data_IF_294096426497
#
_entry.id   IF_294096426497
#
_cell.length_a   1.000
_cell.length_b   1.000
_cell.length_c   1.000
_cell.angle_alpha   90.00
_cell.angle_beta   90.00
_cell.angle_gamma   90.00
#
_symmetry.space_group_name_H-M   'P 1'
#
loop_
_entity.id
_entity.type
_entity.pdbx_description
1 polymer ?
#
# COMPACT_ATOMS: atom_id res chain seq x y z
N UNK A 1 -24.68 -2.86 -14.19
CA UNK A 1 -24.01 -3.71 -14.85
C UNK A 1 -24.83 -4.84 -14.32
N UNK A 2 -25.23 -5.76 -15.79
CA UNK A 2 -26.06 -7.24 -15.86
C UNK A 2 -25.01 -7.96 -14.84
N UNK A 3 -25.52 -9.61 -14.75
CA UNK A 3 -24.75 -10.29 -14.40
C UNK A 3 -24.09 -10.67 -15.50
N UNK A 4 -22.81 -11.23 -15.23
CA UNK A 4 -21.53 -11.60 -15.88
C UNK A 4 -20.03 -11.01 -15.58
N UNK A 5 -19.27 -11.86 -16.63
CA UNK A 5 -17.92 -10.94 -16.46
C UNK A 5 -18.08 -9.22 -17.18
N UNK A 6 -17.11 -8.66 -16.83
CA UNK A 6 -16.77 -6.92 -16.84
C UNK A 6 -16.53 -7.40 -18.95
N UNK A 7 -17.43 -6.50 -19.08
CA UNK A 7 -17.18 -5.74 -20.99
C UNK A 7 -16.43 -5.03 -21.07
N UNK A 8 -15.07 -4.87 -21.49
CA UNK A 8 -14.54 -3.96 -21.55
C UNK A 8 -14.84 -3.16 -23.16
N UNK A 9 -14.86 -1.68 -23.27
CA UNK A 9 -15.02 -1.73 -24.26
C UNK A 9 -14.10 -0.60 -25.03
N UNK A 10 -13.30 -0.18 -23.54
CA UNK A 10 -11.93 0.77 -24.16
C UNK A 10 -10.66 -0.09 -23.54
N UNK A 11 -9.50 0.10 -23.99
CA UNK A 11 -8.38 0.35 -23.63
C UNK A 11 -7.35 1.40 -24.05
N UNK A 12 -6.95 2.06 -23.43
CA UNK A 12 -6.08 2.99 -23.57
C UNK A 12 -4.82 3.15 -22.86
N UNK A 13 -3.50 3.75 -23.55
CA UNK A 13 -2.83 4.18 -22.70
C UNK A 13 -2.70 5.30 -21.25
N UNK A 14 -2.68 4.98 -20.20
CA UNK A 14 -2.54 6.25 -19.39
C UNK A 14 -1.46 6.94 -19.23
N UNK A 15 -0.94 8.07 -20.15
CA UNK A 15 0.30 9.12 -20.63
C UNK A 15 0.12 10.01 -19.55
N UNK A 16 1.01 10.00 -18.32
CA UNK A 16 1.73 10.52 -17.43
C UNK A 16 3.37 10.67 -17.27
N UNK A 17 2.98 12.43 -17.84
CA UNK A 17 4.24 12.82 -17.65
C UNK A 17 4.72 14.00 -16.50
N UNK A 18 5.25 13.14 -15.51
CA UNK A 18 6.09 14.46 -14.19
C UNK A 18 6.64 15.62 -14.70
N UNK A 19 6.31 17.10 -14.63
CA UNK A 19 7.07 17.79 -15.16
C UNK A 19 8.03 18.58 -14.07
N UNK A 20 8.45 19.75 -14.58
CA UNK A 20 9.25 20.44 -13.58
C UNK A 20 8.71 20.44 -12.47
N UNK A 21 7.72 20.95 -12.02
CA UNK A 21 7.06 20.61 -10.60
C UNK A 21 7.71 19.31 -9.74
N UNK A 22 7.34 18.52 -9.94
CA UNK A 22 8.22 16.98 -9.66
C UNK A 22 9.40 17.15 -9.36
N UNK A 23 10.42 17.54 -9.90
CA UNK A 23 11.66 17.94 -9.86
C UNK A 23 11.88 18.74 -8.55
N UNK A 24 11.59 19.94 -9.08
CA UNK A 24 11.25 20.82 -7.84
C UNK A 24 10.89 20.45 -6.20
N UNK A 25 9.61 19.68 -6.44
CA UNK A 25 9.17 18.76 -4.96
C UNK A 25 9.97 17.62 -4.58
N UNK A 26 10.75 17.42 -6.04
CA UNK A 26 12.17 16.25 -5.25
C UNK A 26 13.49 17.19 -4.61
N UNK A 27 14.02 17.74 -5.20
CA UNK A 27 14.74 18.30 -4.55
C UNK A 27 14.58 19.13 -3.41
N UNK A 28 13.56 19.59 -3.11
CA UNK A 28 13.19 20.36 -1.70
C UNK A 28 12.67 19.58 -0.64
N UNK A 29 12.30 17.78 -1.20
CA UNK A 29 12.41 16.98 -0.08
C UNK A 29 13.50 16.12 -0.19
N UNK A 30 14.85 15.96 -1.24
CA UNK A 30 15.85 15.91 -0.88
C UNK A 30 16.85 16.78 -0.16
N UNK A 31 16.48 18.35 -0.08
CA UNK A 31 17.39 19.14 1.00
C UNK A 31 16.95 19.10 2.02
N UNK A 32 15.74 18.60 2.28
CA UNK A 32 15.23 18.32 3.91
C UNK A 32 15.63 17.29 4.58
N UNK A 33 15.97 15.99 3.73
CA UNK A 33 17.41 14.88 4.24
C UNK A 33 18.22 15.34 4.30
N UNK A 34 18.93 15.80 3.40
CA UNK A 34 20.44 16.28 3.39
C UNK A 34 20.48 17.25 4.89
N UNK A 35 19.86 17.86 5.18
CA UNK A 35 19.85 18.93 6.60
C UNK A 35 19.87 17.45 7.34
N UNK A 36 19.65 16.32 8.13
CA UNK A 36 19.33 15.32 9.01
C UNK A 36 20.64 14.70 8.75
N UNK A 37 21.12 14.28 7.65
CA UNK A 37 22.58 13.48 6.93
C UNK A 37 23.23 13.72 8.14
N UNK A 38 23.91 14.96 8.34
CA UNK A 38 25.36 15.33 9.35
C UNK A 38 24.86 14.41 10.36
N UNK A 39 23.85 14.16 10.72
CA UNK A 39 23.67 13.69 12.28
C UNK A 39 23.84 11.85 12.35
N UNK A 40 23.75 11.22 10.79
CA UNK A 40 24.02 10.59 11.13
C UNK A 40 25.85 9.04 11.45
N UNK A 41 25.48 8.28 11.60
CA UNK A 41 26.95 7.48 11.59
C UNK A 41 27.55 7.40 10.52
N UNK A 42 28.59 7.19 10.10
CA UNK A 42 30.09 7.99 8.76
C UNK A 42 29.53 7.37 7.64
N UNK A 43 29.29 5.57 7.99
CA UNK A 43 29.33 4.63 7.16
C UNK A 43 27.82 4.68 6.59
N UNK A 44 26.77 5.38 7.82
CA UNK A 44 25.03 6.02 6.78
C UNK A 44 25.34 6.75 6.05
N UNK A 45 26.09 7.69 6.36
CA UNK A 45 26.07 9.63 5.57
C UNK A 45 26.41 9.41 4.43
N UNK A 46 28.01 8.61 3.99
CA UNK A 46 28.52 8.16 2.83
C UNK A 46 27.01 7.77 1.80
N UNK A 47 26.65 6.43 1.96
CA UNK A 47 25.09 6.06 1.15
C UNK A 47 24.40 6.92 1.34
N UNK A 48 24.31 7.51 2.35
CA UNK A 48 22.12 9.14 2.03
C UNK A 48 22.85 9.91 1.39
N UNK A 49 24.45 10.29 0.91
CA UNK A 49 24.67 11.73 0.19
C UNK A 49 24.53 11.06 -1.46
N UNK A 50 24.94 9.77 -1.57
CA UNK A 50 25.22 8.84 -2.92
C UNK A 50 23.69 8.53 -3.33
N UNK A 51 22.84 8.10 -2.32
CA UNK A 51 21.26 8.12 -2.60
C UNK A 51 20.75 9.44 -3.27
N UNK A 52 20.95 10.66 -1.83
CA UNK A 52 20.45 11.81 -2.52
C UNK A 52 20.65 12.70 -4.24
N UNK A 53 22.16 12.26 -4.31
CA UNK A 53 22.26 12.40 -5.48
C UNK A 53 22.24 11.71 -6.62
N UNK A 54 21.90 10.67 -6.74
CA UNK A 54 21.54 9.88 -7.80
C UNK A 54 19.96 10.47 -7.85
N UNK A 55 19.01 10.05 -6.54
CA UNK A 55 17.87 10.75 -6.67
C UNK A 55 17.87 12.14 -7.58
N UNK A 56 18.07 13.01 -7.02
CA UNK A 56 18.55 14.51 -7.65
C UNK A 56 18.80 14.11 -9.44
N UNK A 57 19.87 13.33 -9.85
CA UNK A 57 20.21 13.29 -10.80
C UNK A 57 19.12 12.29 -11.98
N UNK A 58 18.13 11.30 -11.41
CA UNK A 58 17.20 10.67 -11.70
C UNK A 58 16.22 11.60 -11.78
N UNK A 59 15.93 12.46 -11.07
CA UNK A 59 14.39 13.27 -11.50
C UNK A 59 15.05 14.63 -12.19
N UNK A 60 15.97 14.73 -12.41
CA UNK A 60 16.32 15.75 -13.55
C UNK A 60 16.28 15.10 -15.04
N UNK A 61 16.66 13.81 -15.11
CA UNK A 61 16.84 12.76 -16.44
C UNK A 61 15.16 13.34 -16.94
N UNK A 62 15.01 13.36 -17.97
CA UNK A 62 13.42 13.63 -18.89
C UNK A 62 13.14 12.24 -18.31
N UNK A 63 13.93 11.30 -19.28
CA UNK A 63 13.73 9.66 -19.68
C UNK A 63 13.01 9.17 -18.71
N UNK A 64 13.84 9.18 -17.34
CA UNK A 64 14.07 8.51 -16.00
C UNK A 64 12.75 8.41 -15.24
N UNK A 65 12.44 10.08 -15.54
CA UNK A 65 11.24 10.55 -14.67
C UNK A 65 9.68 9.98 -15.10
N UNK A 66 9.93 9.99 -16.54
CA UNK A 66 9.14 9.47 -16.55
C UNK A 66 8.78 7.83 -17.57
N UNK A 67 9.30 6.91 -16.68
CA UNK A 67 9.55 5.72 -16.52
C UNK A 67 9.33 5.24 -15.21
N UNK A 68 9.31 3.55 -15.40
CA UNK A 68 8.92 2.77 -14.13
C UNK A 68 7.49 2.87 -12.90
N UNK A 69 6.91 3.73 -13.69
CA UNK A 69 5.51 3.86 -12.45
C UNK A 69 4.19 2.79 -12.62
N UNK A 70 4.21 2.63 -11.46
CA UNK A 70 3.71 1.42 -11.53
C UNK A 70 2.19 1.47 -10.65
N UNK A 71 1.07 0.70 -10.44
CA UNK A 71 0.36 0.44 -10.00
C UNK A 71 0.45 -0.27 -8.87
N UNK A 72 -0.77 -0.71 -7.80
CA UNK A 72 -0.63 -1.53 -7.10
C UNK A 72 -2.14 -1.75 -6.23
N UNK A 73 -2.71 -0.68 -5.57
CA UNK A 73 -3.83 -0.71 -4.78
C UNK A 73 -4.91 -0.15 -5.68
N UNK A 74 -5.87 -0.02 -5.32
CA UNK A 74 -7.13 0.29 -6.19
C UNK A 74 -7.40 1.63 -6.58
N UNK A 75 -7.64 2.52 -7.67
CA UNK A 75 -7.75 3.99 -8.29
C UNK A 75 -8.88 3.73 -7.22
N UNK A 76 -8.69 5.31 -6.50
CA UNK A 76 -9.90 5.88 -6.02
C UNK A 76 -10.70 7.17 -6.84
N UNK A 77 -12.14 7.16 -6.44
CA UNK A 77 -13.16 7.47 -7.05
C UNK A 77 -13.45 8.65 -5.99
N UNK A 78 -13.60 10.37 -6.42
CA UNK A 78 -13.47 11.05 -5.24
C UNK A 78 -15.00 12.06 -6.00
N UNK A 79 -15.64 12.08 -5.28
CA UNK A 79 -16.82 12.43 -5.37
C UNK A 79 -17.80 12.53 -6.51
N UNK A 80 -17.65 10.89 -7.27
CA UNK A 80 -17.97 10.51 -8.56
C UNK A 80 -17.81 11.56 -10.20
N UNK A 81 -16.11 12.05 -9.75
CA UNK A 81 -16.11 13.21 -10.88
C UNK A 81 -14.74 12.98 -11.20
N UNK A 82 -13.78 12.47 -10.19
CA UNK A 82 -12.13 13.20 -9.96
C UNK A 82 -11.58 11.11 -9.88
N UNK A 83 -11.00 10.56 -10.80
CA UNK A 83 -10.20 9.68 -10.26
C UNK A 83 -8.73 9.42 -10.39
N UNK A 84 -7.94 9.08 -9.19
CA UNK A 84 -6.90 9.23 -8.84
C UNK A 84 -6.08 7.62 -9.04
N UNK A 85 -5.03 7.71 -9.66
CA UNK A 85 -4.79 6.29 -9.65
C UNK A 85 -3.71 6.12 -8.86
N UNK A 86 -3.27 5.95 -7.97
CA UNK A 86 -1.93 5.75 -7.09
C UNK A 86 -0.91 4.81 -7.75
N UNK A 87 -0.06 5.28 -8.09
CA UNK A 87 1.55 5.09 -8.37
C UNK A 87 2.84 4.98 -7.76
N UNK A 88 3.43 4.00 -7.92
CA UNK A 88 4.78 3.69 -7.06
C UNK A 88 6.11 3.91 -8.32
N UNK A 89 7.38 4.00 -7.72
CA UNK A 89 8.35 4.06 -9.10
C UNK A 89 9.28 3.28 -7.56
N UNK A 90 10.12 1.77 -8.31
CA UNK A 90 10.88 1.21 -7.82
C UNK A 90 12.56 1.94 -7.95
N UNK A 91 12.48 2.78 -9.15
CA UNK A 91 13.66 3.19 -9.33
C UNK A 91 13.78 5.00 -8.25
N UNK A 92 12.71 5.34 -8.48
CA UNK A 92 12.60 6.51 -7.03
C UNK A 92 12.78 5.77 -5.60
N UNK A 93 11.55 4.43 -5.38
CA UNK A 93 11.28 3.87 -4.13
C UNK A 93 10.78 5.56 -3.42
N UNK A 94 9.90 5.71 -4.07
CA UNK A 94 8.66 6.39 -3.79
C UNK A 94 7.50 6.50 -4.32
N UNK A 95 6.30 7.43 -3.94
CA UNK A 95 4.92 7.31 -4.38
C UNK A 95 4.73 8.73 -5.56
N UNK A 96 3.60 8.73 -6.42
CA UNK A 96 3.26 9.85 -7.34
C UNK A 96 1.36 9.27 -7.27
N UNK A 97 0.69 10.35 -7.61
CA UNK A 97 -0.88 10.18 -8.21
C UNK A 97 -0.93 10.47 -9.22
N UNK A 98 -1.98 9.68 -10.41
CA UNK A 98 -2.35 10.53 -11.19
C UNK A 98 -3.56 10.92 -11.03
N UNK A 99 -4.12 11.85 -11.78
CA UNK A 99 -5.23 12.33 -11.53
C UNK A 99 -5.81 13.03 -12.97
N UNK A 100 -7.30 12.11 -12.99
CA UNK A 100 -7.73 12.83 -14.39
C UNK A 100 -9.45 13.31 -13.66
N UNK A 101 -10.69 14.13 -14.20
CA UNK A 101 -11.29 14.86 -14.26
C UNK A 101 -12.39 14.55 -15.06
N UNK A 102 -11.82 13.88 -16.23
CA UNK A 102 -12.65 13.74 -17.62
C UNK A 102 -12.64 11.78 -18.08
N UNK A 103 -12.37 10.91 -17.01
CA UNK A 103 -12.87 9.90 -16.36
C UNK A 103 -11.16 9.32 -17.71
N UNK A 104 -10.23 9.73 -18.05
CA UNK A 104 -9.20 9.39 -18.19
C UNK A 104 -8.90 10.10 -19.84
N UNK A 105 -9.37 10.79 -20.67
CA UNK A 105 -9.22 11.12 -21.45
C UNK A 105 -7.65 12.98 -21.06
N UNK A 106 -7.10 12.95 -20.55
CA UNK A 106 -6.52 13.87 -20.05
C UNK A 106 -5.96 13.09 -18.44
N UNK A 107 -4.64 13.56 -18.24
CA UNK A 107 -4.22 12.60 -17.09
C UNK A 107 -3.36 14.48 -16.57
N UNK A 108 -3.00 14.02 -15.43
CA UNK A 108 -1.87 14.86 -14.68
C UNK A 108 -1.58 13.98 -13.73
N UNK A 109 -0.31 14.79 -12.98
CA UNK A 109 0.26 14.10 -11.59
C UNK A 109 0.11 14.87 -10.34
N UNK A 110 0.01 14.68 -9.23
CA UNK A 110 0.10 15.41 -7.96
C UNK A 110 1.69 15.72 -7.86
N UNK A 111 2.05 16.41 -6.99
CA UNK A 111 3.75 16.54 -6.62
C UNK A 111 3.41 15.36 -6.06
N UNK A 112 5.51 14.68 -6.23
CA UNK A 112 5.84 13.52 -5.76
C UNK A 112 5.51 13.39 -4.45
N UNK A 113 5.11 12.19 -3.65
CA UNK A 113 4.99 11.87 -2.58
C UNK A 113 6.88 11.24 -2.22
N UNK A 114 7.67 11.82 -1.87
CA UNK A 114 8.95 11.91 -1.75
C UNK A 114 8.92 11.31 0.04
N UNK A 115 9.01 10.37 0.27
CA UNK A 115 9.77 9.15 1.75
C UNK A 115 11.07 8.41 1.41
N UNK A 116 11.63 7.99 2.65
CA UNK A 116 12.46 7.09 2.22
C UNK A 116 11.77 5.74 1.88
N UNK A 117 11.54 5.44 0.84
CA UNK A 117 11.05 3.59 0.15
C UNK A 117 9.37 3.78 0.24
N UNK A 118 8.66 4.85 0.33
CA UNK A 118 7.44 5.30 0.65
C UNK A 118 6.52 4.23 -0.80
N UNK A 119 6.42 3.64 -1.19
CA UNK A 119 5.60 2.65 -2.02
C UNK A 119 4.36 2.01 -1.93
N UNK A 120 3.57 2.05 -3.20
CA UNK A 120 2.29 1.35 -3.48
C UNK A 120 1.20 2.06 -2.40
N UNK A 121 1.04 3.18 -2.44
CA UNK A 121 -0.35 3.97 -2.15
C UNK A 121 -1.40 3.27 -1.91
N UNK A 122 -1.97 3.23 -1.22
CA UNK A 122 -3.44 3.02 -1.14
C UNK A 122 -4.40 4.18 0.02
N UNK A 123 -5.83 4.90 -0.73
CA UNK A 123 -5.96 5.91 -0.54
C UNK A 123 -7.64 5.66 0.03
N UNK A 124 -8.00 6.27 1.74
CA UNK A 124 -9.37 6.61 2.09
C UNK A 124 -9.70 7.90 1.92
N UNK A 125 -10.95 8.62 2.39
CA UNK A 125 -11.28 9.78 2.61
C UNK A 125 -11.66 9.95 3.45
N UNK A 126 -11.42 10.98 4.46
CA UNK A 126 -11.67 11.73 6.32
C UNK A 126 -12.99 12.51 6.14
N UNK A 127 -13.50 12.56 7.19
CA UNK A 127 -15.17 12.40 7.51
C UNK A 127 -15.01 14.57 7.09
N UNK A 128 -13.57 15.13 7.60
CA UNK A 128 -13.49 16.67 6.63
C UNK A 128 -13.07 16.38 5.56
N UNK A 129 -13.22 15.60 4.64
CA UNK A 129 -13.04 15.77 3.24
C UNK A 129 -11.79 15.13 2.76
N UNK A 130 -10.76 15.68 3.77
CA UNK A 130 -9.50 15.31 3.33
C UNK A 130 -9.43 13.65 2.78
N UNK A 131 -7.93 13.22 2.28
CA UNK A 131 -7.66 12.34 1.86
C UNK A 131 -6.38 12.03 2.63
N UNK A 132 -6.58 10.67 3.03
CA UNK A 132 -5.34 10.13 3.78
C UNK A 132 -4.88 8.59 2.59
N UNK A 133 -3.71 8.44 2.80
CA UNK A 133 -2.89 7.37 2.43
C UNK A 133 -1.99 6.42 3.06
N UNK A 134 -2.01 5.05 2.84
CA UNK A 134 -1.26 4.35 3.60
C UNK A 134 0.17 3.71 2.08
N UNK A 135 1.14 3.58 2.90
CA UNK A 135 2.02 2.96 2.02
C UNK A 135 3.13 2.25 2.36
N UNK A 136 3.19 0.87 1.70
CA UNK A 136 4.34 -0.31 2.02
C UNK A 136 5.84 1.07 2.08
N UNK A 137 6.30 -0.02 2.99
CA UNK A 137 7.66 0.86 3.85
C UNK A 137 8.64 -0.30 3.21
N UNK A 138 9.86 0.42 2.13
CA UNK A 138 10.56 0.12 1.55
C UNK A 138 12.14 0.49 2.18
N UNK A 139 12.02 1.20 3.12
CA UNK A 139 13.04 2.10 3.69
C UNK A 139 13.27 1.30 4.48
N UNK A 140 14.85 2.15 5.18
CA UNK A 140 15.13 2.04 6.55
C UNK A 140 14.00 1.35 7.90
N UNK A 141 14.45 0.87 9.06
CA UNK A 141 13.85 0.96 10.01
C UNK A 141 13.19 2.24 10.63
N UNK A 142 11.71 2.22 11.11
CA UNK A 142 11.41 1.00 11.90
C UNK A 142 10.82 -0.24 11.42
N UNK A 143 10.38 0.03 9.87
CA UNK A 143 9.67 -1.02 9.45
C UNK A 143 7.81 -0.67 9.54
N UNK A 144 7.64 0.32 9.11
CA UNK A 144 5.98 0.64 9.91
C UNK A 144 5.50 1.06 8.41
N UNK A 145 4.08 0.80 8.22
CA UNK A 145 3.69 1.68 7.08
C UNK A 145 3.48 2.80 7.17
N UNK A 146 3.84 3.45 5.93
CA UNK A 146 3.94 4.91 6.11
C UNK A 146 2.78 5.69 5.34
N UNK A 147 2.58 6.55 6.30
CA UNK A 147 1.25 7.94 5.64
C UNK A 147 1.55 9.07 4.93
N UNK A 148 0.36 9.59 4.61
CA UNK A 148 0.38 11.06 4.09
C UNK A 148 -0.50 11.43 4.17
N UNK A 149 -1.23 12.44 4.12
CA UNK A 149 -2.64 12.95 3.91
C UNK A 149 -2.34 14.55 2.89
N UNK A 150 -3.97 14.45 2.20
CA UNK A 150 -4.04 15.64 1.42
C UNK A 150 -5.06 16.19 1.50
N UNK A 151 -4.73 17.42 1.41
CA UNK A 151 -6.06 18.58 1.63
C UNK A 151 -6.85 19.47 0.57
N UNK A 152 -6.30 19.14 -0.47
CA UNK A 152 -6.71 20.12 -2.10
C UNK A 152 -7.12 18.83 -2.98
N UNK A 153 -7.87 17.59 -2.74
CA UNK A 153 -8.17 16.83 -3.47
C UNK A 153 -7.13 16.02 -3.99
N UNK A 154 -5.98 15.85 -3.46
CA UNK A 154 -4.95 14.40 -4.23
C UNK A 154 -3.81 15.20 -4.74
N UNK A 155 -3.60 16.58 -5.03
CA UNK A 155 -2.38 17.75 -6.27
C UNK A 155 -1.48 17.34 -5.12
N UNK A 156 -1.73 17.74 -3.86
CA UNK A 156 -0.43 17.70 -3.56
C UNK A 156 -0.82 16.79 -1.76
N UNK A 157 0.35 16.68 -1.18
CA UNK A 157 0.60 15.75 -0.32
C UNK A 157 1.56 16.10 0.50
N UNK A 158 1.57 15.89 2.70
CA UNK A 158 2.02 16.19 3.32
C UNK A 158 3.40 15.52 3.40
N UNK A 159 4.05 15.98 4.00
CA UNK A 159 5.81 14.81 4.43
C UNK A 159 4.62 13.84 4.69
N UNK A 160 5.75 12.43 4.60
CA UNK A 160 5.67 11.12 4.53
C UNK A 160 6.19 11.21 5.96
N UNK A 161 5.12 10.19 6.60
CA UNK A 161 5.52 9.85 8.28
C UNK A 161 5.36 8.70 8.94
N UNK A 162 5.62 7.61 9.52
CA UNK A 162 5.72 6.30 9.88
C UNK A 162 4.63 6.53 10.62
N UNK A 163 3.80 5.13 10.66
CA UNK A 163 2.88 5.28 11.66
C UNK A 163 2.92 4.24 12.36
N UNK A 164 2.16 3.66 13.81
CA UNK A 164 2.57 2.81 14.46
C UNK A 164 2.04 1.40 14.02
N UNK A 165 1.97 1.46 12.66
CA UNK A 165 1.27 -0.21 12.43
C UNK A 165 2.75 -0.87 11.54
N UNK A 166 3.25 -1.99 12.12
CA UNK A 166 4.26 -2.63 11.31
C UNK A 166 4.13 -2.56 9.89
N UNK A 167 5.39 -3.05 9.41
CA UNK A 167 5.50 -3.34 7.97
C UNK A 167 6.54 -4.48 7.19
N UNK A 168 6.82 -5.51 7.07
CA UNK A 168 7.77 -5.92 7.04
C UNK A 168 8.16 -5.56 5.22
N UNK A 169 7.61 -4.76 4.65
CA UNK A 169 7.96 -4.41 3.28
C UNK A 169 6.87 -5.24 2.72
N UNK A 170 6.03 -5.22 2.72
CA UNK A 170 4.51 -6.24 2.28
C UNK A 170 3.62 -5.39 1.52
N UNK A 171 3.03 -5.22 0.81
CA UNK A 171 2.13 -4.37 0.28
C UNK A 171 0.76 -4.61 1.40
N UNK A 172 0.05 -3.48 1.55
CA UNK A 172 -1.13 -3.49 2.32
C UNK A 172 -2.18 -2.80 1.53
N UNK A 173 -3.34 -2.74 2.12
CA UNK A 173 -4.59 -1.95 1.22
C UNK A 173 -5.67 -1.40 2.23
N UNK A 174 -6.08 -0.31 2.33
CA UNK A 174 -6.83 0.18 3.37
C UNK A 174 -8.03 0.84 2.07
N UNK A 175 -9.58 0.38 2.80
CA UNK A 175 -10.44 0.79 2.17
C UNK A 175 -11.29 1.72 3.08
N UNK A 176 -12.11 2.79 2.69
CA UNK A 176 -13.27 3.47 3.83
C UNK A 176 -14.58 2.29 3.26
N UNK A 177 -15.44 1.63 4.08
CA UNK A 177 -16.73 1.41 3.83
C UNK A 177 -17.92 2.01 3.77
N UNK A 178 -18.84 1.67 3.29
CA UNK A 178 -20.42 2.18 3.29
C UNK A 178 -20.74 2.85 4.26
N UNK A 179 -20.16 2.01 5.92
CA UNK A 179 -21.07 2.43 7.19
C UNK A 179 -20.11 3.53 7.57
N UNK A 180 -18.55 3.65 7.09
CA UNK A 180 -17.64 4.58 7.46
C UNK A 180 -16.47 4.32 8.35
N UNK A 181 -16.63 2.94 8.20
CA UNK A 181 -15.19 2.24 8.85
C UNK A 181 -13.92 2.00 8.09
N UNK A 182 -13.07 2.00 8.58
CA UNK A 182 -11.76 1.70 7.97
C UNK A 182 -11.54 0.20 8.13
N UNK A 183 -10.88 -0.49 6.84
CA UNK A 183 -10.52 -1.68 6.69
C UNK A 183 -9.06 -1.62 6.07
N UNK A 184 -8.23 -2.21 6.77
CA UNK A 184 -6.94 -2.38 6.52
C UNK A 184 -6.74 -3.85 6.55
N UNK A 185 -6.08 -4.15 5.54
CA UNK A 185 -5.58 -5.88 5.29
C UNK A 185 -4.04 -5.57 5.28
N UNK A 186 -2.74 -5.91 6.20
CA UNK A 186 -1.37 -5.85 5.24
C UNK A 186 -0.69 -6.98 6.97
N UNK A 187 0.33 -7.35 6.28
CA UNK A 187 1.31 -8.57 7.43
C UNK A 187 1.34 -7.26 8.81
N UNK A 188 1.20 -7.37 9.61
CA UNK A 188 1.57 -7.19 11.14
C UNK A 188 2.50 -7.31 11.64
N UNK A 189 3.53 -7.48 11.13
CA UNK A 189 5.43 -7.74 11.54
C UNK A 189 6.22 -6.57 11.01
N UNK A 190 7.17 -6.50 11.47
CA UNK A 190 8.66 -6.02 11.30
C UNK A 190 9.68 -6.85 10.48
N UNK A 191 9.15 -8.08 10.86
CA UNK A 191 10.06 -9.04 10.03
C UNK A 191 9.04 -10.40 9.18
N UNK A 192 9.22 -10.45 8.23
CA UNK A 192 8.99 -12.02 7.31
C UNK A 192 7.29 -11.87 7.15
N UNK A 193 6.87 -12.67 6.64
CA UNK A 193 5.04 -11.99 5.54
C UNK A 193 4.41 -13.01 6.22
N UNK A 194 4.26 -13.79 7.26
CA UNK A 194 3.44 -15.02 8.07
C UNK A 194 2.83 -14.62 8.77
N UNK A 195 2.10 -13.66 8.56
CA UNK A 195 0.43 -13.15 9.53
C UNK A 195 0.22 -11.97 8.89
N UNK A 196 -0.79 -12.78 8.04
CA UNK A 196 -1.90 -11.25 7.56
C UNK A 196 -3.16 -11.13 8.18
N UNK A 197 -3.41 -10.00 8.88
CA UNK A 197 -4.54 -9.58 9.11
C UNK A 197 -4.98 -8.00 8.67
N UNK A 198 -6.58 -8.36 9.27
CA UNK A 198 -7.71 -7.86 8.91
C UNK A 198 -7.63 -6.95 10.26
N UNK A 199 -8.18 -5.43 9.89
CA UNK A 199 -8.14 -4.65 11.10
C UNK A 199 -9.21 -3.50 10.95
N UNK A 200 -10.27 -3.59 11.93
CA UNK A 200 -11.28 -2.43 11.40
C UNK A 200 -10.87 -0.90 12.74
N UNK A 201 -10.85 0.09 12.33
CA UNK A 201 -10.82 1.41 12.51
C UNK A 201 -12.40 2.40 12.36
N UNK A 202 -12.97 2.45 13.71
CA UNK A 202 -14.22 3.44 13.39
C UNK A 202 -13.64 4.74 13.25
N UNK A 203 -12.50 5.51 13.70
CA UNK A 203 -12.13 6.49 14.20
C UNK A 203 -11.33 7.49 13.26
N UNK A 204 -11.40 6.88 12.16
CA UNK A 204 -9.99 7.13 11.01
C UNK A 204 -8.74 6.90 10.99
N UNK A 205 -8.56 5.38 11.23
CA UNK A 205 -6.96 5.28 11.67
C UNK A 205 -6.55 5.16 12.71
N UNK A 206 -6.98 6.12 13.58
CA UNK A 206 -6.17 6.63 14.63
C UNK A 206 -6.05 5.34 16.04
N UNK A 207 -7.09 4.57 15.70
CA UNK A 207 -7.40 3.32 16.47
C UNK A 207 -8.10 2.06 15.60
N UNK A 208 -7.13 0.72 16.01
CA UNK A 208 -7.61 -0.56 15.16
C UNK A 208 -8.15 -1.16 15.90
N UNK A 209 -9.38 -1.00 16.57
CA UNK A 209 -10.18 -1.68 17.49
C UNK A 209 -10.39 -3.40 17.58
N UNK A 210 -10.64 -3.57 16.24
CA UNK A 210 -11.00 -5.08 15.84
C UNK A 210 -10.19 -5.43 14.59
N UNK A 211 -9.58 -7.29 14.98
CA UNK A 211 -8.71 -7.28 14.10
C UNK A 211 -8.63 -9.08 14.37
N UNK A 212 -9.01 -9.21 12.74
CA UNK A 212 -8.87 -10.98 12.78
C UNK A 212 -7.66 -11.25 11.65
N UNK A 213 -7.18 -12.46 11.88
CA UNK A 213 -5.76 -12.83 10.79
C UNK A 213 -6.66 -13.78 9.68
N UNK A 214 -6.41 -13.56 8.50
CA UNK A 214 -6.90 -14.46 7.92
C UNK A 214 -5.79 -15.51 7.28
N UNK A 215 -4.56 -15.04 7.94
CA UNK A 215 -3.39 -16.28 8.04
C UNK A 215 -2.35 -15.91 9.08
N UNK A 216 -1.78 -16.84 10.17
CA UNK A 216 -1.38 -16.62 10.96
C UNK A 216 -0.68 -18.15 11.05
N UNK A 217 0.77 -18.07 10.82
CA UNK A 217 1.89 -19.57 11.08
C UNK A 217 2.64 -18.24 12.02
N UNK A 218 2.95 -19.61 12.94
CA UNK A 218 4.49 -19.41 13.40
C UNK A 218 5.79 -18.73 13.08
N UNK A 219 5.94 -17.78 12.99
CA UNK A 219 7.87 -17.30 12.49
C UNK A 219 8.74 -18.65 12.32
N UNK A 220 8.88 -18.72 11.41
CA UNK A 220 10.49 -19.76 11.12
C UNK A 220 10.69 -20.29 9.80
N UNK A 221 11.31 -20.92 9.88
CA UNK A 221 11.87 -21.90 8.49
C UNK A 221 10.76 -22.63 8.32
N UNK A 222 10.08 -22.69 6.92
CA UNK A 222 9.14 -23.12 6.30
C UNK A 222 7.79 -22.36 6.58
N UNK A 223 7.61 -21.58 7.39
CA UNK A 223 6.26 -20.37 7.21
C UNK A 223 6.01 -19.84 6.28
N UNK A 224 4.28 -20.20 6.26
CA UNK A 224 3.92 -19.54 4.89
C UNK A 224 4.32 -18.19 4.78
N UNK A 225 3.86 -17.52 3.39
CA UNK A 225 4.68 -15.64 2.90
C UNK A 225 3.27 -15.01 2.65
N UNK A 226 2.40 -14.07 3.11
CA UNK A 226 1.27 -13.58 2.17
C UNK A 226 1.78 -12.39 1.50
N UNK A 227 1.14 -12.37 0.76
CA UNK A 227 1.74 -10.72 -0.03
C UNK A 227 0.57 -10.45 -0.85
N UNK A 228 0.93 -8.79 -0.94
CA UNK A 228 -0.05 -8.55 -1.73
C UNK A 228 -1.51 -8.50 -2.05
N UNK A 229 -2.21 -8.37 -0.27
CA UNK A 229 -3.52 -8.44 -0.38
C UNK A 229 -4.08 -7.43 -1.36
N UNK A 230 -5.31 -7.82 -1.23
CA UNK A 230 -6.35 -6.42 -2.12
C UNK A 230 -7.61 -7.17 -1.54
N UNK A 231 -8.47 -6.06 -1.31
CA UNK A 231 -9.86 -5.92 -0.75
C UNK A 231 -10.76 -4.92 -0.94
N UNK A 232 -12.18 -5.35 -1.27
CA UNK A 232 -13.44 -4.87 -1.60
C UNK A 232 -14.76 -5.51 -0.77
N UNK A 233 -15.93 -3.92 -0.66
CA UNK A 233 -16.31 -4.27 0.09
C UNK A 233 -17.36 -4.78 -1.27
N UNK A 234 -18.27 -5.89 -1.15
CA UNK A 234 -19.51 -5.89 -2.25
C UNK A 234 -20.24 -5.41 -1.97
N UNK A 235 -21.63 -5.67 -2.86
CA UNK A 235 -22.93 -4.36 -2.81
C UNK A 235 -23.82 -4.86 -1.35
N UNK A 236 -23.72 -6.44 -0.94
CA UNK A 236 -24.86 -7.13 -0.13
C UNK A 236 -23.63 -6.83 1.42
N UNK A 237 -22.25 -5.66 1.56
CA UNK A 237 -21.89 -5.26 2.74
C UNK A 237 -20.58 -6.27 2.69
N UNK A 238 -21.17 -7.54 2.28
CA UNK A 238 -19.74 -8.46 2.36
C UNK A 238 -18.36 -8.07 1.95
N UNK A 239 -16.93 -8.44 2.96
CA UNK A 239 -15.91 -8.26 2.26
C UNK A 239 -15.24 -9.65 1.47
N UNK A 240 -14.66 -8.91 0.26
CA UNK A 240 -13.65 -10.25 -0.20
C UNK A 240 -12.62 -9.48 -0.30
N UNK A 241 -11.19 -10.55 -0.05
CA UNK A 241 -9.93 -10.43 -0.04
C UNK A 241 -9.32 -11.79 -0.78
N UNK A 242 -8.11 -10.84 -1.92
CA UNK A 242 -7.52 -11.82 -2.25
C UNK A 242 -5.65 -11.81 -2.10
N UNK A 243 -5.19 -12.88 -2.25
CA UNK A 243 -3.69 -12.65 -1.88
C UNK A 243 -3.11 -13.90 -2.53
N UNK A 244 -1.81 -13.42 -2.79
CA UNK A 244 -0.72 -14.55 -2.87
C UNK A 244 -0.25 -15.19 -1.97
N UNK A 245 -0.45 -16.15 -2.04
CA UNK A 245 -0.33 -17.51 -0.35
C UNK A 245 0.96 -18.38 -1.22
N UNK A 246 2.09 -18.14 -0.03
CA UNK A 246 3.21 -18.94 -0.25
C UNK A 246 3.13 -19.85 0.57
N UNK A 247 3.73 -21.41 0.33
CA UNK A 247 3.53 -22.72 1.46
C UNK A 247 4.65 -23.25 1.33
N UNK A 248 5.43 -23.81 2.12
CA UNK A 248 6.60 -24.87 2.75
C UNK A 248 6.79 -25.50 1.60
N UNK A 249 7.98 -25.99 1.22
CA UNK A 249 8.59 -26.54 0.47
C UNK A 249 7.61 -28.39 0.28
N UNK A 250 7.72 -28.19 2.09
CA UNK A 250 7.33 -29.44 2.43
C UNK A 250 5.37 -29.99 1.98
N UNK A 251 5.02 -29.26 1.94
CA UNK A 251 4.04 -29.21 1.46
C UNK A 251 3.40 -29.19 -0.22
N UNK A 252 4.67 -29.15 -0.89
CA UNK A 252 4.31 -28.56 -2.26
C UNK A 252 3.84 -30.11 -2.90
N UNK A 253 3.19 -29.80 -3.78
CA UNK A 253 2.76 -30.53 -5.16
C UNK A 253 2.92 -30.37 -6.68
N UNK A 254 4.06 -31.30 -6.86
CA UNK A 254 4.25 -31.73 -8.50
C UNK A 254 3.37 -31.38 -9.18
N UNK A 255 3.51 -30.47 -10.59
CA UNK A 255 2.01 -30.22 -11.82
C UNK A 255 2.69 -31.46 -12.50
N UNK A 256 2.30 -31.60 -13.74
CA UNK A 256 2.44 -32.89 -14.54
C UNK A 256 3.73 -32.85 -15.62
N UNK A 257 4.57 -31.38 -14.91
CA UNK A 257 5.78 -31.32 -15.38
C UNK A 257 6.81 -31.69 -14.41
N UNK A 258 6.54 -32.49 -13.09
CA UNK A 258 7.19 -32.57 -12.03
C UNK A 258 7.59 -30.69 -11.56
N UNK A 259 7.12 -30.12 -11.50
CA UNK A 259 7.51 -28.52 -11.09
C UNK A 259 6.86 -28.52 -9.83
N UNK A 260 7.58 -27.76 -8.80
CA UNK A 260 6.89 -27.68 -7.30
C UNK A 260 5.85 -26.73 -7.23
N UNK A 261 4.52 -26.78 -7.19
CA UNK A 261 3.52 -25.77 -7.08
C UNK A 261 4.01 -25.55 -5.50
N UNK A 262 4.01 -24.31 -5.22
CA UNK A 262 4.41 -22.98 -3.64
C UNK A 262 3.48 -22.12 -3.75
N UNK A 263 2.76 -21.64 -4.96
CA UNK A 263 2.36 -20.54 -5.12
C UNK A 263 0.68 -20.72 -5.42
N UNK A 264 -0.03 -19.78 -4.60
CA UNK A 264 -1.30 -19.48 -5.10
C UNK A 264 -1.98 -18.33 -5.21
N UNK A 265 -3.15 -18.40 -5.68
CA UNK A 265 -4.40 -16.82 -5.32
C UNK A 265 -4.99 -17.65 -4.21
N UNK A 266 -4.78 -16.83 -3.28
CA UNK A 266 -6.44 -17.55 -2.52
C UNK A 266 -7.29 -16.39 -2.53
N UNK A 267 -8.71 -16.28 -1.90
CA UNK A 267 -10.10 -15.93 -2.01
C UNK A 267 -10.33 -16.33 -0.49
N UNK A 268 -10.35 -14.93 0.09
CA UNK A 268 -11.25 -14.90 1.42
C UNK A 268 -12.53 -14.04 1.02
N UNK A 269 -13.84 -14.70 1.94
CA UNK A 269 -15.27 -13.95 1.81
C UNK A 269 -15.97 -13.88 3.16
N UNK A 270 -15.78 -12.68 3.68
CA UNK A 270 -16.38 -12.43 5.37
C UNK A 270 -16.79 -11.14 5.32
N UNK A 271 -17.39 -11.09 6.36
CA UNK A 271 -18.27 -9.65 6.97
C UNK A 271 -17.29 -9.00 8.11
N UNK A 272 -17.58 -7.91 8.61
CA UNK A 272 -17.77 -7.13 9.56
C UNK A 272 -17.85 -7.90 10.61
N UNK A 273 -19.01 -8.61 10.88
CA UNK A 273 -18.84 -8.78 12.01
C UNK A 273 -17.93 -10.18 12.62
N UNK A 274 -17.56 -11.26 11.76
CA UNK A 274 -16.41 -12.19 11.59
C UNK A 274 -15.47 -11.20 12.21
N UNK A 275 -14.97 -9.76 11.73
CA UNK A 275 -13.82 -9.63 12.38
C UNK A 275 -13.66 -9.40 13.55
N UNK A 276 -14.64 -8.38 13.71
CA UNK A 276 -15.00 -7.46 14.94
C UNK A 276 -15.03 -9.03 16.33
N UNK A 277 -15.74 -10.19 16.16
CA UNK A 277 -15.39 -11.26 16.85
C UNK A 277 -14.28 -11.44 17.46
N UNK A 278 -13.20 -11.58 16.39
CA UNK A 278 -11.64 -11.61 16.41
C UNK A 278 -11.52 -11.14 17.47
N UNK A 279 -10.35 -11.49 18.34
CA UNK A 279 -9.70 -11.14 19.34
C UNK A 279 -9.63 -9.45 19.89
N UNK A 280 -11.00 -9.60 20.30
CA UNK A 280 -11.21 -8.22 21.33
C UNK A 280 -9.83 -8.00 22.40
N UNK A 281 -9.29 -7.21 21.97
CA UNK A 281 -8.00 -7.17 23.10
C UNK A 281 -8.41 -6.92 24.58
N UNK A 282 -8.13 -8.24 25.27
CA UNK A 282 -9.26 -7.94 26.46
C UNK A 282 -10.13 -9.87 26.39
N UNK A 283 -9.79 -10.51 25.54
CA UNK A 283 -9.77 -11.97 25.63
C UNK A 283 -9.03 -12.78 25.26
N UNK A 284 -7.74 -13.49 25.46
CA UNK A 284 -7.04 -14.20 25.55
C UNK A 284 -7.27 -15.38 26.87
N UNK A 285 -7.98 -16.37 26.71
CA UNK A 285 -8.48 -17.34 27.66
C UNK A 285 -8.41 -18.81 26.42
N UNK A 286 -7.43 -19.64 26.22
CA UNK A 286 -7.52 -20.67 25.59
C UNK A 286 -9.02 -21.20 24.76
N UNK A 287 -8.80 -21.39 23.75
CA UNK A 287 -9.68 -22.21 23.05
C UNK A 287 -9.13 -23.58 22.68
N UNK A 288 -9.08 -24.55 23.47
CA UNK A 288 -8.86 -25.89 23.00
C UNK A 288 -9.02 -26.52 21.09
N UNK A 289 -8.15 -27.26 20.63
CA UNK A 289 -8.10 -27.74 19.50
C UNK A 289 -9.75 -28.96 19.71
N UNK A 290 -10.05 -29.06 18.62
CA UNK A 290 -11.31 -30.49 18.88
C UNK A 290 -10.42 -30.82 16.62
#
# INVERSE_FOLDING_TARGET
QAEGPPKWETSEVLHVTPGQEFVTSVDQALDAFAAKVDQMPEAQRERARAYLAETRKNASDKLYRRLGWMTRAHPFVLDNSRLIVPLYSDGFSFSLMAITDDWGRTWRTSTPLVGLGNIQPSIVRRKDGSLYTLMRDNGPAPKRLQASESRDRGETWSPIVDTDLPNPGSGAEIILLKNGHWVLISNDTERGRHSLLVSISDDEGQTWKWKRHLEHERAGEGAGEFHYPSIIQARDGTLHATYSYFFDRQKAVKDPQGRLIRKAIKHAHFNEEWVMTGVTAGQITEVMRK
#
